data_IF_519424693828
#
_entry.id   IF_519424693828
#
_cell.length_a   1.000
_cell.length_b   1.000
_cell.length_c   1.000
_cell.angle_alpha   90.00
_cell.angle_beta   90.00
_cell.angle_gamma   90.00
#
_symmetry.space_group_name_H-M   'P 1'
#
loop_
_entity.id
_entity.type
_entity.pdbx_description
1 polymer ?
#
# COMPACT_ATOMS: atom_id res chain seq x y z
N UNK A 1 -5.13 -25.82 11.09
CA UNK A 1 -5.22 -24.78 12.32
C UNK A 1 -3.97 -24.42 11.53
N UNK A 2 -3.61 -23.38 10.96
CA UNK A 2 -2.79 -22.35 9.85
C UNK A 2 -2.89 -20.98 10.94
N UNK A 3 -1.76 -20.54 11.40
CA UNK A 3 -1.43 -19.33 12.30
C UNK A 3 -2.29 -17.85 11.33
N UNK A 4 -2.62 -17.47 12.19
CA UNK A 4 -3.54 -15.84 12.22
C UNK A 4 -2.49 -14.81 11.93
N UNK A 5 -2.41 -14.67 10.51
CA UNK A 5 -1.65 -13.25 10.34
C UNK A 5 -2.65 -12.15 10.96
N UNK A 6 -2.40 -11.40 11.72
CA UNK A 6 -2.50 -10.45 12.89
C UNK A 6 -1.80 -9.59 11.33
N UNK A 7 -2.38 -8.36 10.78
CA UNK A 7 -2.71 -7.63 10.06
C UNK A 7 -2.54 -6.28 11.25
N UNK A 8 -1.40 -5.96 11.81
CA UNK A 8 -1.34 -4.92 12.55
C UNK A 8 -1.50 -3.56 12.09
N UNK A 9 -2.85 -3.41 11.22
CA UNK A 9 -2.87 -1.97 11.25
C UNK A 9 -3.18 -1.46 12.50
N UNK A 10 -2.37 -0.44 12.68
CA UNK A 10 -1.64 0.66 13.69
C UNK A 10 -3.13 1.28 14.25
N UNK A 11 -3.88 1.25 15.19
CA UNK A 11 -5.49 2.16 15.51
C UNK A 11 -5.90 2.16 14.16
N UNK A 12 -6.51 1.58 13.57
CA UNK A 12 -7.35 1.36 12.55
C UNK A 12 -8.92 0.51 12.99
N UNK A 13 -10.18 1.23 13.42
CA UNK A 13 -11.12 0.76 13.77
C UNK A 13 -12.02 0.49 12.43
N UNK A 14 -12.64 -0.83 12.01
CA UNK A 14 -13.30 -1.42 10.84
C UNK A 14 -14.49 -1.15 11.20
N UNK A 15 -15.17 0.15 11.47
CA UNK A 15 -16.55 0.12 12.01
C UNK A 15 -17.50 -0.07 10.09
N UNK A 16 -18.92 -1.18 10.37
CA UNK A 16 -19.14 -0.86 9.01
C UNK A 16 -18.70 -0.40 7.24
N UNK A 17 -17.54 -1.37 7.40
CA UNK A 17 -17.11 -0.94 5.71
C UNK A 17 -16.50 0.79 5.67
N UNK A 18 -16.62 1.66 6.42
CA UNK A 18 -15.62 2.69 6.43
C UNK A 18 -14.50 2.89 7.48
N UNK A 19 -13.44 2.78 6.67
CA UNK A 19 -12.24 3.20 7.55
C UNK A 19 -11.88 5.02 8.26
N UNK A 20 -12.24 4.81 9.49
CA UNK A 20 -11.40 5.66 10.38
C UNK A 20 -10.80 6.18 11.47
N UNK A 21 -10.07 6.96 11.24
CA UNK A 21 -8.62 7.51 12.20
C UNK A 21 -9.07 7.01 13.35
N UNK A 22 -8.24 6.49 14.09
CA UNK A 22 -7.98 6.98 15.70
C UNK A 22 -6.22 7.49 15.54
N UNK A 23 -6.52 8.62 15.32
CA UNK A 23 -4.60 9.13 15.77
C UNK A 23 -3.64 8.55 15.57
N UNK A 24 -3.50 7.70 14.58
CA UNK A 24 -2.30 7.44 13.53
C UNK A 24 -2.72 7.42 12.23
N UNK A 25 -2.07 8.10 11.48
CA UNK A 25 -2.51 8.09 9.95
C UNK A 25 -1.31 7.21 9.21
N UNK A 26 -0.52 6.58 9.40
CA UNK A 26 0.56 5.83 9.13
C UNK A 26 -0.01 4.36 8.96
N UNK A 27 0.35 3.61 7.80
CA UNK A 27 0.01 2.17 7.77
C UNK A 27 0.60 1.24 6.96
N UNK A 28 1.17 0.32 6.80
CA UNK A 28 1.49 -0.85 6.49
C UNK A 28 0.44 -2.09 5.78
N UNK A 29 0.79 -2.25 4.79
CA UNK A 29 0.07 -3.16 4.11
C UNK A 29 0.57 -4.05 2.79
N UNK A 30 0.30 -5.02 2.34
CA UNK A 30 0.85 -5.95 1.76
C UNK A 30 -0.82 -6.16 0.16
N UNK A 31 0.02 -6.28 -0.99
CA UNK A 31 -1.13 -6.42 -1.94
C UNK A 31 -0.73 -6.26 -3.46
N UNK A 32 -1.48 -6.45 -4.61
CA UNK A 32 -1.23 -7.15 -5.57
C UNK A 32 -1.15 -5.71 -7.08
N UNK A 33 -0.18 -5.25 -7.45
CA UNK A 33 0.11 -3.97 -8.22
C UNK A 33 -1.15 -4.66 -9.54
N UNK A 34 -1.98 -3.39 -9.50
CA UNK A 34 -3.27 -3.73 -10.85
C UNK A 34 -3.22 -2.75 -11.69
N UNK A 35 -2.44 -1.58 -11.38
CA UNK A 35 -2.48 -0.47 -12.13
C UNK A 35 -1.05 0.19 -11.85
N UNK A 36 -0.56 0.67 -13.18
CA UNK A 36 0.54 1.35 -12.72
C UNK A 36 0.60 2.60 -13.52
N UNK A 37 0.04 4.03 -13.16
CA UNK A 37 -0.09 5.27 -13.76
C UNK A 37 1.70 6.20 -13.07
N UNK A 38 2.29 5.39 -12.56
CA UNK A 38 3.64 6.44 -12.06
C UNK A 38 5.24 6.46 -12.85
N UNK A 39 5.79 7.01 -13.41
CA UNK A 39 7.11 7.65 -13.68
C UNK A 39 8.19 8.08 -13.17
N UNK A 40 9.07 7.57 -13.15
CA UNK A 40 10.42 7.83 -12.68
C UNK A 40 9.81 7.65 -11.25
N UNK A 41 9.80 8.66 -10.40
CA UNK A 41 9.60 8.83 -8.57
C UNK A 41 8.47 9.50 -8.53
N UNK A 42 7.40 9.42 -9.16
CA UNK A 42 6.08 10.39 -9.05
C UNK A 42 5.22 9.67 -9.73
N UNK A 43 3.49 9.87 -8.69
CA UNK A 43 1.94 9.56 -9.66
C UNK A 43 1.81 8.71 -8.62
N UNK A 44 1.15 7.46 -9.50
CA UNK A 44 0.41 6.47 -8.63
C UNK A 44 0.47 4.84 -9.62
N UNK A 45 -0.10 4.15 -8.10
CA UNK A 45 -0.35 3.06 -8.86
C UNK A 45 -1.78 2.46 -7.92
N UNK A 46 -2.40 1.56 -8.54
CA UNK A 46 -2.99 0.95 -7.78
C UNK A 46 -3.32 -0.39 -7.23
N UNK A 47 -3.01 -0.98 -5.87
CA UNK A 47 -2.71 -2.01 -4.85
C UNK A 47 -3.85 -3.10 -4.84
N UNK A 48 -4.51 -3.96 -5.39
CA UNK A 48 -5.58 -4.82 -4.56
C UNK A 48 -5.16 -5.80 -3.59
N UNK A 49 -5.20 -4.89 -2.06
CA UNK A 49 -5.11 -5.67 -0.98
C UNK A 49 -6.31 -6.38 -0.52
N UNK A 50 -5.80 -7.68 0.43
CA UNK A 50 -6.98 -8.50 0.65
C UNK A 50 -7.03 -8.42 1.73
N UNK A 51 -8.20 -8.36 2.93
CA UNK A 51 -8.43 -8.77 4.01
C UNK A 51 -9.37 -10.03 3.72
N UNK A 52 -9.83 -10.64 5.06
CA UNK A 52 -10.19 -11.68 5.39
C UNK A 52 -12.37 -11.40 5.35
N UNK A 53 -12.73 -10.50 4.71
CA UNK A 53 -13.90 -10.30 4.58
C UNK A 53 -14.05 -9.81 3.06
N UNK A 54 -12.79 -8.97 2.11
CA UNK A 54 -12.95 -8.14 0.96
C UNK A 54 -11.59 -7.71 0.52
N UNK A 55 -11.39 -7.40 -0.89
CA UNK A 55 -10.88 -7.62 -1.87
C UNK A 55 -10.63 -5.65 -2.02
N UNK A 56 -9.88 -5.12 -1.75
CA UNK A 56 -10.07 -3.33 -1.28
C UNK A 56 -9.39 -2.84 -2.48
N UNK A 57 -9.75 -2.18 -3.59
CA UNK A 57 -7.95 -1.28 -4.32
C UNK A 57 -7.92 0.17 -3.71
N UNK A 58 -6.88 0.04 -3.27
CA UNK A 58 -6.16 1.40 -2.54
C UNK A 58 -5.12 1.73 -3.30
N UNK A 59 -5.34 3.14 -3.55
CA UNK A 59 -4.46 4.43 -4.53
C UNK A 59 -3.56 4.82 -3.66
N UNK A 60 -2.28 4.32 -4.23
CA UNK A 60 -1.16 4.65 -3.55
C UNK A 60 0.19 5.73 -4.43
N UNK A 61 0.02 6.62 -3.87
CA UNK A 61 0.46 8.35 -4.20
C UNK A 61 2.19 8.04 -4.55
N UNK A 62 2.77 7.88 -5.27
CA UNK A 62 4.11 8.27 -5.00
C UNK A 62 4.62 9.97 -5.55
N UNK A 63 5.31 9.71 -4.46
CA UNK A 63 6.29 11.60 -4.71
C UNK A 63 7.68 10.98 -4.91
N UNK A 64 8.42 11.82 -5.25
CA UNK A 64 9.92 12.09 -5.15
C UNK A 64 10.66 11.84 -3.93
N UNK A 65 9.72 11.87 -2.38
CA UNK A 65 10.50 11.23 -1.38
C UNK A 65 10.00 10.13 -1.06
N UNK A 66 9.48 9.03 -1.63
CA UNK A 66 8.68 7.83 -1.23
C UNK A 66 10.32 6.50 -2.29
N UNK A 67 10.45 6.27 -1.06
CA UNK A 67 11.50 4.99 -0.95
C UNK A 67 11.05 4.17 -2.07
N UNK A 68 11.44 3.62 -3.30
CA UNK A 68 11.52 2.53 -3.87
C UNK A 68 12.06 1.32 -4.07
N UNK A 69 12.20 0.37 -3.56
CA UNK A 69 12.63 -0.64 -3.45
C UNK A 69 12.25 -2.07 -4.03
N UNK A 70 13.71 -2.68 -4.56
CA UNK A 70 13.15 -3.81 -5.62
C UNK A 70 13.83 -5.13 -4.85
N UNK A 71 14.02 -5.74 -4.28
CA UNK A 71 14.74 -7.15 -3.96
C UNK A 71 15.95 -6.55 -3.05
N UNK A 72 16.01 -5.31 -2.30
CA UNK A 72 16.99 -4.36 -1.70
C UNK A 72 17.71 -3.76 -2.32
N UNK A 73 17.04 -3.26 -3.57
CA UNK A 73 17.78 -2.39 -4.34
C UNK A 73 17.00 -0.92 -4.49
N UNK A 74 17.34 -0.12 -4.74
CA UNK A 74 16.72 1.27 -5.35
C UNK A 74 16.27 1.04 -7.21
N UNK A 75 14.37 1.53 -7.07
CA UNK A 75 14.05 1.46 -8.24
C UNK A 75 13.14 2.32 -8.52
N UNK A 76 12.81 2.24 -9.67
CA UNK A 76 11.90 3.83 -9.90
C UNK A 76 10.53 2.86 -10.38
N UNK A 77 9.74 3.39 -10.67
CA UNK A 77 8.47 3.24 -10.62
C UNK A 77 7.61 2.22 -11.96
N UNK A 78 8.61 1.95 -12.91
CA UNK A 78 8.33 1.48 -13.83
C UNK A 78 8.52 -0.12 -13.72
N UNK A 79 9.44 -0.12 -12.91
CA UNK A 79 9.95 -1.29 -12.27
C UNK A 79 8.85 -2.41 -11.82
N UNK A 80 8.04 -1.10 -11.00
CA UNK A 80 6.72 -1.91 -10.64
C UNK A 80 5.47 -2.69 -11.23
N UNK A 81 6.01 -4.12 -11.95
CA UNK A 81 5.29 -4.30 -12.71
C UNK A 81 4.00 -5.15 -12.29
N UNK A 82 2.90 -4.91 -12.74
CA UNK A 82 1.58 -5.45 -12.56
C UNK A 82 1.43 -6.68 -11.95
N UNK A 83 0.68 -7.36 -11.16
CA UNK A 83 0.45 -8.71 -10.45
C UNK A 83 1.63 -9.15 -9.49
N UNK A 84 2.64 -8.25 -9.34
CA UNK A 84 3.84 -7.97 -8.59
C UNK A 84 3.23 -7.53 -6.97
N UNK A 85 3.51 -8.97 -5.75
CA UNK A 85 2.78 -8.46 -4.83
C UNK A 85 4.06 -7.43 -3.98
N UNK A 86 3.43 -6.18 -3.44
CA UNK A 86 4.00 -4.96 -3.11
C UNK A 86 4.20 -4.97 -1.43
N UNK A 87 5.07 -4.19 -0.59
CA UNK A 87 4.31 -4.20 0.76
C UNK A 87 4.66 -2.47 0.63
N UNK A 88 3.43 -1.67 1.18
CA UNK A 88 3.79 -0.10 1.13
C UNK A 88 3.21 0.04 2.33
N UNK A 89 4.18 1.21 2.77
CA UNK A 89 4.01 2.14 3.91
C UNK A 89 3.72 3.25 3.59
N UNK A 90 2.93 4.34 4.28
CA UNK A 90 2.86 5.41 4.46
C UNK A 90 1.71 6.26 4.99
N UNK A 91 1.36 7.40 4.56
CA UNK A 91 0.22 7.97 5.45
C UNK A 91 -1.70 7.79 4.42
N UNK A 92 -2.76 8.00 5.09
CA UNK A 92 -3.49 7.60 4.60
C UNK A 92 -4.42 9.19 4.86
N UNK A 93 -4.33 9.96 3.73
CA UNK A 93 -4.68 11.29 3.65
C UNK A 93 -6.22 11.22 3.30
N UNK A 94 -6.38 10.17 3.02
CA UNK A 94 -8.18 10.02 2.67
C UNK A 94 -8.62 8.82 2.56
N UNK A 95 -9.48 8.37 2.17
CA UNK A 95 -10.50 6.95 2.21
C UNK A 95 -9.54 6.21 1.21
N UNK A 96 -9.18 5.33 1.12
CA UNK A 96 -8.36 4.16 -0.04
C UNK A 96 -7.45 4.74 -0.45
N UNK A 97 -6.62 5.78 0.03
CA UNK A 97 -5.97 6.84 -0.83
C UNK A 97 -4.19 6.53 0.09
N UNK A 98 -3.10 5.76 0.16
CA UNK A 98 -2.29 6.17 0.82
C UNK A 98 -1.09 7.07 0.42
N UNK A 99 -0.97 7.75 1.15
CA UNK A 99 0.42 8.52 0.77
C UNK A 99 1.93 7.99 1.01
N UNK A 100 2.57 7.26 -0.14
CA UNK A 100 3.50 6.11 0.62
C UNK A 100 4.67 6.75 0.49
N UNK A 101 5.47 6.28 1.94
CA UNK A 101 6.70 6.62 1.92
C UNK A 101 7.53 5.86 2.12
N UNK A 102 7.32 4.80 2.00
CA UNK A 102 7.84 3.26 1.17
C UNK A 102 7.07 2.26 0.29
N UNK A 103 7.85 1.73 -0.62
CA UNK A 103 7.01 0.36 -1.54
C UNK A 103 8.54 -0.25 -1.44
N UNK A 104 8.18 -1.86 -1.31
CA UNK A 104 9.10 -2.67 -1.50
C UNK A 104 8.52 -3.84 -2.32
N UNK A 105 9.36 -4.55 -2.93
CA UNK A 105 8.68 -6.21 -3.61
C UNK A 105 10.41 -6.89 -3.04
N UNK A 106 9.57 -7.92 -2.26
CA UNK A 106 11.11 -9.23 -2.25
C UNK A 106 11.02 -10.29 -3.47
#
# INVERSE_FOLDING_TARGET
>A
MFPTAQVELGNISLESGNVNPLNETEVTFNGDITSNNCTGNSGFFEVEAENDQEKVTIIVQISESTDLIINGDDAVCEDFLLGRNVQVQGEIPTVNTVDADSVEID
#
